data_IF_812203829206
#
_entry.id   IF_812203829206
#
_cell.length_a   1.000
_cell.length_b   1.000
_cell.length_c   1.000
_cell.angle_alpha   90.00
_cell.angle_beta   90.00
_cell.angle_gamma   90.00
#
_symmetry.space_group_name_H-M   'P 1'
#
loop_
_entity.id
_entity.type
_entity.pdbx_description
1 polymer ?
#
# COMPACT_ATOMS: atom_id res chain seq x y z
N UNK A 1 18.39 -16.34 -1.40
CA UNK A 1 17.99 -17.12 -2.61
C UNK A 1 17.65 -16.13 -3.73
N UNK A 2 15.96 -15.93 -4.00
CA UNK A 2 15.42 -15.44 -5.06
C UNK A 2 16.97 -13.64 -5.35
N UNK A 3 16.91 -12.90 -4.54
CA UNK A 3 17.93 -12.06 -4.84
C UNK A 3 19.39 -12.39 -4.93
N UNK A 4 20.04 -13.29 -4.52
CA UNK A 4 21.23 -13.77 -4.54
C UNK A 4 21.30 -14.49 -6.13
N UNK A 5 20.32 -14.46 -6.94
CA UNK A 5 19.75 -14.97 -8.18
C UNK A 5 19.11 -13.89 -9.31
N UNK A 6 19.74 -12.82 -8.70
CA UNK A 6 18.94 -11.76 -9.57
C UNK A 6 17.68 -10.99 -9.61
N UNK A 7 16.92 -12.19 -9.10
CA UNK A 7 15.58 -12.32 -9.01
C UNK A 7 14.69 -10.92 -8.13
N UNK A 8 13.95 -9.61 -8.91
CA UNK A 8 13.56 -9.04 -8.32
C UNK A 8 12.34 -9.19 -7.37
N UNK A 9 12.21 -8.75 -6.40
CA UNK A 9 11.08 -9.40 -4.88
C UNK A 9 10.67 -8.72 -4.91
N UNK A 10 8.83 -9.06 -5.36
CA UNK A 10 8.19 -8.02 -4.95
C UNK A 10 7.66 -8.31 -3.88
N UNK A 11 7.09 -7.85 -2.41
CA UNK A 11 5.94 -7.81 -1.49
C UNK A 11 4.56 -7.46 -1.54
N UNK A 12 3.55 -8.29 -1.67
CA UNK A 12 2.45 -7.70 -2.01
C UNK A 12 1.99 -7.74 -0.03
N UNK A 13 1.26 -6.66 0.09
CA UNK A 13 0.77 -6.90 1.66
C UNK A 13 -0.48 -6.17 1.82
N UNK A 14 -1.30 -6.33 2.67
CA UNK A 14 -2.78 -5.99 3.15
C UNK A 14 -3.10 -5.81 4.35
N UNK A 15 -3.76 -4.67 4.70
CA UNK A 15 -4.42 -4.21 6.07
C UNK A 15 -5.98 -4.18 5.85
N UNK A 16 -6.27 -4.23 7.04
CA UNK A 16 -7.75 -3.96 7.43
C UNK A 16 -8.69 -4.98 6.98
N UNK A 17 -8.23 -6.39 7.18
CA UNK A 17 -8.80 -7.88 7.26
C UNK A 17 -9.57 -8.08 8.22
N UNK A 18 -10.43 -8.89 8.59
CA UNK A 18 -11.32 -9.54 9.88
C UNK A 18 -10.59 -9.64 11.08
N UNK A 19 -10.75 -9.03 11.70
CA UNK A 19 -9.78 -9.21 13.23
C UNK A 19 -8.73 -8.39 13.43
N UNK A 20 -8.17 -7.87 12.13
CA UNK A 20 -7.09 -6.84 12.36
C UNK A 20 -6.92 -6.00 13.77
N UNK A 21 -5.91 -5.68 14.27
CA UNK A 21 -6.31 -4.80 15.43
C UNK A 21 -4.64 -3.86 14.75
N UNK A 22 -4.74 -2.55 15.35
CA UNK A 22 -3.31 -1.30 15.45
C UNK A 22 -1.91 -2.43 15.55
N UNK A 23 -2.01 -3.36 16.45
CA UNK A 23 -0.91 -4.03 17.27
C UNK A 23 -0.42 -5.26 16.16
N UNK A 24 -1.29 -5.55 15.11
CA UNK A 24 -1.15 -6.76 14.40
C UNK A 24 -0.85 -6.17 12.65
N UNK A 25 -1.09 -5.02 12.52
CA UNK A 25 -1.19 -4.02 11.27
C UNK A 25 0.89 -3.55 12.21
N UNK A 26 0.85 -3.37 12.77
CA UNK A 26 2.51 -2.70 13.03
C UNK A 26 3.55 -4.11 12.97
N UNK A 27 3.03 -5.08 13.41
CA UNK A 27 3.43 -6.93 12.92
C UNK A 27 3.84 -6.89 11.69
N UNK A 28 2.76 -6.68 10.65
CA UNK A 28 3.12 -6.34 9.45
C UNK A 28 4.54 -5.76 9.04
N UNK A 29 3.91 -4.23 9.88
CA UNK A 29 4.78 -3.43 9.26
C UNK A 29 6.80 -3.57 9.52
N UNK A 30 6.61 -4.33 11.01
CA UNK A 30 7.64 -4.91 11.24
C UNK A 30 8.50 -6.00 10.87
N UNK A 31 7.33 -6.47 9.67
CA UNK A 31 7.75 -7.91 8.77
C UNK A 31 8.53 -7.18 7.47
N UNK A 32 8.14 -6.25 6.75
CA UNK A 32 8.04 -5.20 5.50
C UNK A 32 9.33 -5.01 5.96
N UNK A 33 9.46 -4.49 7.08
CA UNK A 33 10.88 -3.66 7.41
C UNK A 33 12.38 -4.30 7.58
N UNK A 34 11.97 -5.25 7.80
CA UNK A 34 12.87 -6.59 7.62
C UNK A 34 13.36 -7.24 6.30
N UNK A 35 12.34 -7.04 5.30
CA UNK A 35 12.63 -7.66 3.71
C UNK A 35 12.91 -6.63 3.14
N UNK A 36 14.35 -6.90 2.57
CA UNK A 36 15.56 -6.13 1.46
C UNK A 36 14.08 -6.19 0.21
N UNK A 37 12.88 -5.69 -0.18
CA UNK A 37 12.24 -5.72 -1.47
C UNK A 37 12.73 -4.55 -2.16
N UNK A 38 12.58 -5.78 -3.41
CA UNK A 38 12.93 -4.25 -4.64
C UNK A 38 11.94 -3.58 -4.65
N UNK A 39 10.03 -3.87 -4.50
CA UNK A 39 9.33 -3.05 -5.01
C UNK A 39 8.36 -3.99 -3.31
N UNK A 40 7.40 -2.93 -3.61
CA UNK A 40 6.13 -3.10 -2.11
C UNK A 40 5.09 -2.44 -2.67
N UNK A 41 3.88 -3.71 -2.35
CA UNK A 41 2.56 -3.29 -2.96
C UNK A 41 1.92 -3.12 -1.89
N UNK A 42 1.13 -2.49 -0.79
CA UNK A 42 0.29 -1.98 0.57
C UNK A 42 -1.22 -1.92 -0.01
N UNK A 43 -2.34 -2.97 0.44
CA UNK A 43 -3.78 -2.46 -0.03
C UNK A 43 -4.47 -2.28 1.50
N UNK A 44 -5.64 -2.14 1.03
CA UNK A 44 -6.48 -2.24 2.05
C UNK A 44 -7.40 -3.48 1.57
N UNK A 45 -7.92 -4.03 2.59
CA UNK A 45 -8.67 -5.44 2.39
C UNK A 45 -9.81 -5.03 2.15
N UNK A 46 -10.67 -5.25 0.93
CA UNK A 46 -11.62 -4.79 0.44
C UNK A 46 -12.92 -6.19 0.26
N UNK A 47 -14.25 -6.36 0.39
CA UNK A 47 -14.52 -7.29 0.14
C UNK A 47 -15.12 -7.33 -1.56
N UNK A 48 -14.91 -7.83 -2.05
CA UNK A 48 -15.57 -7.95 -3.39
C UNK A 48 -16.85 -8.97 -3.72
N UNK A 49 -17.85 -8.93 -4.79
CA UNK A 49 -19.10 -9.87 -4.66
C UNK A 49 -18.71 -10.57 -4.73
N UNK A 50 -19.18 -11.65 -4.85
CA UNK A 50 -18.75 -13.49 -5.29
C UNK A 50 -17.89 -13.69 -3.80
N UNK A 51 -17.82 -13.43 -3.06
CA UNK A 51 -16.39 -13.46 -2.26
C UNK A 51 -17.05 -13.82 -0.62
N UNK A 52 -16.76 -14.71 0.20
CA UNK A 52 -17.52 -15.07 1.33
C UNK A 52 -17.13 -13.43 2.07
N UNK A 53 -15.93 -13.15 2.22
CA UNK A 53 -15.83 -12.08 2.90
C UNK A 53 -16.70 -11.01 2.77
N UNK A 54 -17.49 -10.81 1.24
CA UNK A 54 -18.39 -10.00 0.69
C UNK A 54 -20.12 -10.02 1.63
N UNK A 55 -20.04 -11.33 1.57
CA UNK A 55 -21.50 -12.61 1.69
C UNK A 55 -21.57 -11.55 3.58
N UNK A 56 -20.08 -11.86 3.64
CA UNK A 56 -20.40 -11.07 5.67
C UNK A 56 -20.20 -9.88 5.87
N UNK A 57 -19.23 -8.70 5.22
CA UNK A 57 -19.08 -7.78 5.35
C UNK A 57 -20.10 -6.01 4.47
N UNK A 58 -20.00 -6.70 3.40
CA UNK A 58 -20.54 -6.21 2.19
C UNK A 58 -22.06 -6.62 1.49
N UNK A 59 -22.88 -7.48 2.02
CA UNK A 59 -23.88 -7.92 1.56
C UNK A 59 -25.36 -6.94 1.52
N UNK A 60 -25.34 -6.33 2.66
CA UNK A 60 -25.64 -5.18 2.76
C UNK A 60 -25.74 -3.73 1.85
N UNK A 61 -24.41 -3.26 1.43
CA UNK A 61 -23.66 -1.83 1.29
C UNK A 61 -24.24 -2.08 -0.35
N UNK A 62 -25.46 -0.75 -0.68
CA UNK A 62 -25.64 -0.48 -1.77
C UNK A 62 -24.95 1.27 -2.41
N UNK A 63 -24.88 1.12 -3.25
CA UNK A 63 -24.59 2.33 -4.07
C UNK A 63 -22.95 3.02 -4.21
N UNK A 64 -22.35 1.19 -4.21
CA UNK A 64 -21.08 1.59 -4.28
C UNK A 64 -20.41 1.33 -6.13
N UNK A 65 -19.57 2.11 -5.87
CA UNK A 65 -18.57 2.39 -7.46
C UNK A 65 -17.79 1.61 -7.81
N UNK A 66 -18.18 0.35 -8.01
CA UNK A 66 -17.15 -0.85 -8.16
C UNK A 66 -15.27 -0.04 -9.22
N UNK A 67 -15.96 0.66 -10.06
CA UNK A 67 -15.09 1.26 -11.29
C UNK A 67 -13.96 1.50 -9.61
N UNK A 68 -14.01 2.52 -8.27
CA UNK A 68 -13.12 3.01 -7.82
C UNK A 68 -12.65 2.03 -6.85
N UNK A 69 -13.16 0.99 -6.67
CA UNK A 69 -12.59 -0.04 -6.13
C UNK A 69 -11.38 -1.01 -6.40
N UNK A 70 -11.37 -0.97 -8.05
CA UNK A 70 -9.99 -1.37 -8.51
C UNK A 70 -9.10 -0.09 -8.60
N UNK A 71 -9.12 0.99 -8.20
CA UNK A 71 -8.02 1.95 -8.39
C UNK A 71 -6.90 1.91 -7.84
N UNK A 72 -5.79 0.72 -8.29
CA UNK A 72 -4.64 0.53 -7.91
C UNK A 72 -4.36 1.92 -8.75
N UNK A 73 -4.47 3.40 -8.11
CA UNK A 73 -3.56 4.48 -8.60
C UNK A 73 -2.34 4.55 -8.48
N UNK A 74 -1.87 4.43 -9.85
CA UNK A 74 0.05 4.75 -9.71
C UNK A 74 -0.06 6.06 -9.20
N UNK A 75 -0.62 7.56 -9.42
CA UNK A 75 -0.74 8.32 -9.28
C UNK A 75 -1.23 8.85 -7.76
N UNK A 76 -1.38 8.24 -7.09
CA UNK A 76 -1.87 8.07 -5.83
C UNK A 76 -1.44 6.85 -5.08
N UNK A 77 -0.60 6.67 -5.32
CA UNK A 77 0.38 5.35 -4.43
C UNK A 77 0.33 5.81 -2.98
N UNK A 78 0.29 6.66 -2.71
CA UNK A 78 -0.09 7.10 -0.95
C UNK A 78 -1.26 7.25 -0.67
N UNK A 79 -2.03 6.96 -1.29
CA UNK A 79 -3.75 7.10 -1.18
C UNK A 79 -4.61 4.91 -1.48
N UNK A 80 -4.75 4.76 -0.04
CA UNK A 80 -5.73 3.60 -0.38
C UNK A 80 -6.96 4.18 0.14
N UNK A 81 -8.08 4.04 -1.12
CA UNK A 81 -9.42 4.44 -0.83
C UNK A 81 -9.60 3.11 0.04
N UNK A 82 -10.53 3.26 1.51
CA UNK A 82 -10.94 2.56 2.25
C UNK A 82 -12.41 2.28 1.43
N UNK A 83 -12.51 1.29 0.29
CA UNK A 83 -13.89 1.06 -0.47
C UNK A 83 -15.03 0.27 -0.06
N UNK A 84 -14.22 -0.40 1.05
CA UNK A 84 -15.55 -1.39 1.77
C UNK A 84 -14.67 -1.93 3.08
N UNK A 85 -15.16 -1.80 4.05
CA UNK A 85 -14.45 -1.98 5.16
C UNK A 85 -14.44 -3.70 5.90
N UNK A 86 -14.00 -4.33 6.08
CA UNK A 86 -14.07 -5.22 6.11
C UNK A 86 -13.26 -6.25 7.73
N UNK A 87 -13.00 -4.60 8.39
CA UNK A 87 -12.38 -4.81 9.99
C UNK A 87 -13.36 -3.83 11.09
N UNK A 88 -13.02 -3.83 12.21
CA UNK A 88 -13.75 -2.97 12.97
C UNK A 88 -12.84 -2.14 13.36
N UNK A 89 -11.65 -1.80 13.13
CA UNK A 89 -11.12 -0.37 13.00
C UNK A 89 -11.48 0.70 12.25
N UNK A 90 -11.12 1.86 12.66
CA UNK A 90 -12.16 3.02 11.68
C UNK A 90 -10.93 3.56 10.63
N UNK A 91 -11.75 4.25 9.38
CA UNK A 91 -11.39 4.72 8.46
C UNK A 91 -10.27 5.37 8.71
N UNK A 92 -10.02 6.18 9.56
CA UNK A 92 -9.21 7.26 9.66
C UNK A 92 -7.61 6.39 10.72
N UNK A 93 -8.09 5.39 11.59
CA UNK A 93 -7.18 4.68 11.85
C UNK A 93 -6.42 3.38 10.53
N UNK A 94 -7.38 3.08 10.02
CA UNK A 94 -6.63 2.06 8.49
C UNK A 94 -5.87 3.13 7.99
N UNK A 95 -6.13 3.97 7.45
CA UNK A 95 -5.68 5.17 6.67
C UNK A 95 -3.97 5.42 7.45
N UNK A 96 -4.14 5.91 8.37
CA UNK A 96 -3.01 6.20 9.24
C UNK A 96 -1.92 5.47 9.21
N UNK A 97 -2.65 3.88 9.68
CA UNK A 97 -1.61 2.89 9.54
C UNK A 97 -1.11 2.11 8.37
N UNK A 98 -1.88 2.64 7.32
CA UNK A 98 -1.26 2.69 5.98
C UNK A 98 -0.13 3.63 5.51
N UNK A 99 -0.60 4.34 5.70
CA UNK A 99 0.48 5.52 5.51
C UNK A 99 1.87 5.30 6.62
N UNK A 100 1.95 4.83 7.88
CA UNK A 100 2.70 4.52 8.74
C UNK A 100 3.55 3.21 8.01
N UNK A 101 2.61 2.17 7.57
CA UNK A 101 3.46 0.99 6.64
C UNK A 101 3.50 1.27 5.65
N UNK A 102 3.34 2.62 4.60
CA UNK A 102 4.61 2.69 3.34
C UNK A 102 4.85 3.84 3.59
N UNK A 103 5.27 4.71 4.58
CA UNK A 103 6.80 5.56 5.22
C UNK A 103 7.76 4.68 5.64
N UNK A 104 7.36 3.73 6.02
CA UNK A 104 8.53 2.98 7.25
C UNK A 104 8.85 1.82 6.05
N UNK A 105 8.26 1.49 5.40
CA UNK A 105 8.55 0.39 3.54
C UNK A 105 9.79 1.06 3.36
N UNK A 106 9.58 2.61 2.69
CA UNK A 106 10.32 3.53 1.92
C UNK A 106 11.55 3.73 3.11
N UNK A 107 11.81 4.27 4.10
CA UNK A 107 12.60 4.80 5.15
C UNK A 107 13.42 3.72 5.61
N UNK A 108 13.01 2.00 5.89
CA UNK A 108 13.94 1.17 6.20
C UNK A 108 14.57 0.40 5.29
N UNK A 109 14.14 0.49 4.21
CA UNK A 109 14.25 -0.05 2.96
C UNK A 109 15.25 1.01 1.75
N UNK A 110 16.81 1.08 2.10
CA UNK A 110 17.45 2.11 1.11
C UNK A 110 17.51 1.81 -0.71
N UNK A 111 17.56 0.18 -0.63
CA UNK A 111 17.16 -0.31 -2.10
C UNK A 111 15.93 0.21 -2.60
N UNK A 112 15.00 0.02 -2.34
CA UNK A 112 13.68 0.74 -2.36
C UNK A 112 13.78 2.36 -2.60
N UNK A 113 14.23 2.97 -1.76
CA UNK A 113 14.33 4.35 -2.36
C UNK A 113 15.70 4.62 -3.07
N UNK A 114 16.45 4.13 -3.16
CA UNK A 114 17.88 4.38 -4.49
C UNK A 114 17.06 3.92 -6.35
N UNK A 115 16.19 2.90 -5.99
CA UNK A 115 15.47 2.60 -7.20
C UNK A 115 14.35 3.88 -7.52
N UNK A 116 14.02 3.96 -6.62
CA UNK A 116 12.37 4.85 -7.11
C UNK A 116 13.12 6.03 -7.49
N UNK A 117 14.04 6.57 -7.07
CA UNK A 117 15.31 8.01 -7.49
C UNK A 117 16.05 7.48 -9.25
N UNK A 118 16.59 5.94 -8.96
CA UNK A 118 17.06 5.82 -10.22
C UNK A 118 15.92 5.90 -11.84
N UNK A 119 14.70 5.35 -11.21
CA UNK A 119 13.68 5.51 -12.15
C UNK A 119 12.75 7.16 -12.58
N UNK A 120 13.03 7.79 -11.75
CA UNK A 120 12.58 9.18 -11.99
C UNK A 120 14.03 10.12 -12.42
N UNK A 121 15.12 9.85 -12.33
CA UNK A 121 16.21 9.97 -13.19
C UNK A 121 16.42 9.48 -14.58
N UNK A 122 15.77 8.29 -14.94
CA UNK A 122 15.69 7.60 -16.09
C UNK A 122 14.57 7.93 -16.84
N UNK A 123 13.42 8.79 -15.90
CA UNK A 123 12.24 9.73 -17.16
C UNK A 123 12.91 10.72 -17.68
N UNK A 124 13.72 11.04 -18.92
CA UNK A 124 13.50 11.57 -19.53
C UNK A 124 13.09 12.97 -20.00
N UNK A 125 12.40 13.43 -19.19
CA UNK A 125 11.75 14.90 -18.83
C UNK A 125 11.70 15.17 -17.49
N UNK A 126 13.11 15.87 -17.17
CA UNK A 126 13.44 16.24 -15.91
C UNK A 126 12.31 17.38 -15.28
N UNK A 127 11.94 18.19 -16.05
CA UNK A 127 10.96 19.10 -15.67
C UNK A 127 9.24 19.04 -14.73
N UNK A 128 8.73 17.96 -14.95
CA UNK A 128 8.22 17.81 -13.81
C UNK A 128 8.23 16.52 -12.58
N UNK A 129 9.25 16.13 -12.33
CA UNK A 129 9.73 15.21 -11.21
C UNK A 129 9.99 16.03 -10.06
N UNK A 130 10.53 17.05 -10.31
CA UNK A 130 11.10 17.97 -8.76
C UNK A 130 9.67 18.29 -8.13
N UNK A 131 8.60 18.72 -8.32
CA UNK A 131 7.69 18.43 -7.96
C UNK A 131 7.02 17.41 -6.52
N UNK A 132 6.96 16.54 -7.34
CA UNK A 132 6.82 14.61 -6.68
C UNK A 132 7.68 14.93 -5.65
N UNK A 133 9.00 14.58 -5.89
CA UNK A 133 10.24 14.28 -4.95
C UNK A 133 10.30 15.68 -3.41
N UNK A 134 9.58 16.85 -3.85
CA UNK A 134 9.33 17.95 -2.75
C UNK A 134 8.45 17.79 -1.96
N UNK A 135 7.57 17.15 -2.26
CA UNK A 135 6.62 16.57 -1.65
C UNK A 135 6.51 15.23 -0.68
N UNK A 136 7.07 14.59 -1.04
CA UNK A 136 7.87 13.52 -0.54
C UNK A 136 9.00 13.67 1.15
N UNK A 137 9.28 14.95 1.00
CA UNK A 137 9.91 15.41 2.10
C UNK A 137 9.18 16.46 3.04
N UNK A 138 8.21 17.14 2.26
CA UNK A 138 7.35 18.24 3.33
C UNK A 138 6.09 17.64 3.68
N UNK A 139 5.43 16.63 3.83
CA UNK A 139 4.37 16.33 4.42
C UNK A 139 4.45 15.09 5.67
#
# INVERSE_FOLDING_TARGET
>A
MAQEAGIKVFGSFMIGSPGETAETVDATIRVIRKMKLDEVGLGVTTAYPGTELFDTYGSQATGLDWDKALAFNPSAADHSDVFLKCTDLDDATIRQLFHKAMREAVLYNPRLVVRRLSHLASIRHLGRSAKAAVRLFTS
#
